data_IF_508068523909
#
_entry.id   IF_508068523909
#
_cell.length_a   1.000
_cell.length_b   1.000
_cell.length_c   1.000
_cell.angle_alpha   90.00
_cell.angle_beta   90.00
_cell.angle_gamma   90.00
#
_symmetry.space_group_name_H-M   'P 1'
#
loop_
_entity.id
_entity.type
_entity.pdbx_description
1 polymer ?
#
# COMPACT_ATOMS: atom_id res chain seq x y z
N UNK A 1 5.46 19.76 -8.46
CA UNK A 1 4.71 17.93 -8.65
C UNK A 1 5.26 17.25 -7.64
N UNK A 2 3.94 16.23 -7.58
CA UNK A 2 3.86 15.20 -7.11
C UNK A 2 4.47 14.03 -8.01
N UNK A 3 5.34 13.28 -7.43
CA UNK A 3 6.10 12.05 -8.08
C UNK A 3 5.83 11.33 -7.58
N UNK A 4 5.62 9.86 -8.24
CA UNK A 4 5.93 8.22 -7.50
C UNK A 4 6.57 8.24 -6.55
N UNK A 5 7.76 8.42 -6.74
CA UNK A 5 8.89 8.29 -6.04
C UNK A 5 8.63 9.09 -4.39
N UNK A 6 8.38 10.34 -5.08
CA UNK A 6 8.07 11.49 -3.69
C UNK A 6 6.93 10.77 -2.93
N UNK A 7 5.96 10.21 -3.33
CA UNK A 7 4.35 9.69 -3.01
C UNK A 7 4.66 8.16 -1.97
N UNK A 8 5.37 7.61 -2.52
CA UNK A 8 5.81 6.15 -2.03
C UNK A 8 6.49 6.68 -0.98
N UNK A 9 7.89 7.39 -0.88
CA UNK A 9 8.52 7.24 -0.12
C UNK A 9 7.88 7.87 1.29
N UNK A 10 6.80 8.79 0.93
CA UNK A 10 5.91 9.43 1.74
C UNK A 10 4.82 8.40 2.97
N UNK A 11 4.78 7.72 1.88
CA UNK A 11 3.75 6.23 2.42
C UNK A 11 4.28 5.03 2.85
N UNK A 12 5.67 4.93 2.50
CA UNK A 12 6.08 4.18 3.45
C UNK A 12 6.79 4.30 4.66
N UNK A 13 7.26 6.05 5.02
CA UNK A 13 7.58 6.54 6.18
C UNK A 13 6.33 6.57 7.34
N UNK A 14 5.29 7.06 6.61
CA UNK A 14 4.16 6.91 7.82
C UNK A 14 3.57 5.51 7.99
N UNK A 15 4.36 4.76 7.35
CA UNK A 15 3.54 2.91 7.42
C UNK A 15 5.24 2.79 8.80
N UNK A 16 6.07 3.41 8.58
CA UNK A 16 7.31 3.24 9.37
C UNK A 16 6.67 3.85 10.82
N UNK A 17 6.62 4.90 10.83
CA UNK A 17 5.91 5.75 12.26
C UNK A 17 4.98 5.21 12.76
N UNK A 18 3.92 4.50 12.16
CA UNK A 18 2.79 3.61 12.52
C UNK A 18 3.89 2.59 13.32
N UNK A 19 3.90 2.06 12.70
CA UNK A 19 4.87 0.66 13.27
C UNK A 19 5.97 1.13 14.46
N UNK A 20 6.81 2.19 14.24
CA UNK A 20 7.38 2.53 15.74
C UNK A 20 7.03 3.52 17.14
N UNK A 21 5.54 3.81 16.19
CA UNK A 21 4.88 3.72 17.78
C UNK A 21 4.07 2.94 19.00
N UNK A 22 4.65 1.58 18.11
CA UNK A 22 4.55 0.48 18.74
C UNK A 22 6.09 0.11 19.49
N UNK A 23 5.86 0.25 21.08
CA UNK A 23 6.76 0.02 22.05
C UNK A 23 7.75 -1.02 21.45
N UNK A 24 7.10 -2.45 21.20
CA UNK A 24 7.82 -3.75 20.48
C UNK A 24 9.03 -3.05 19.49
N UNK A 25 8.64 -2.21 18.81
CA UNK A 25 9.62 -1.52 17.27
C UNK A 25 10.47 -0.44 17.97
N UNK A 26 9.88 -0.34 19.15
CA UNK A 26 11.07 1.46 19.13
C UNK A 26 12.24 1.33 19.16
N UNK A 27 12.96 -0.10 19.97
CA UNK A 27 13.99 -0.23 20.41
C UNK A 27 15.03 -1.37 18.88
N UNK A 28 14.16 -1.44 17.77
CA UNK A 28 14.90 -2.45 16.76
C UNK A 28 15.97 -2.13 16.76
N UNK A 29 16.77 -0.57 16.83
CA UNK A 29 18.28 -0.58 16.68
C UNK A 29 19.10 -0.90 17.78
N UNK A 30 18.75 -1.02 18.82
CA UNK A 30 18.99 -1.43 20.01
C UNK A 30 19.24 -3.31 20.01
N UNK A 31 18.04 -3.58 19.68
CA UNK A 31 17.87 -5.23 19.52
C UNK A 31 18.78 -5.90 18.65
N UNK A 32 19.01 -5.13 17.48
CA UNK A 32 20.02 -5.34 16.58
C UNK A 32 21.63 -5.11 17.14
N UNK A 33 21.94 -4.41 17.70
CA UNK A 33 23.15 -3.95 18.29
C UNK A 33 23.35 -5.17 19.33
N UNK A 34 22.60 -5.58 20.36
CA UNK A 34 22.84 -6.37 21.45
C UNK A 34 22.55 -7.77 20.41
N UNK A 35 22.25 -7.94 19.22
CA UNK A 35 22.00 -9.23 18.57
C UNK A 35 23.72 -9.61 18.12
N UNK A 36 24.81 -10.53 18.89
CA UNK A 36 26.27 -11.51 18.38
C UNK A 36 25.76 -12.25 17.45
N UNK A 37 24.45 -12.70 17.40
CA UNK A 37 24.79 -13.66 16.28
C UNK A 37 24.26 -13.09 14.87
N UNK A 38 23.59 -12.23 14.75
CA UNK A 38 23.06 -11.27 13.54
C UNK A 38 24.46 -10.95 13.23
N UNK A 39 25.37 -10.24 13.90
CA UNK A 39 26.82 -9.28 13.48
C UNK A 39 27.58 -10.24 13.16
N UNK A 40 27.66 -11.10 13.07
CA UNK A 40 28.20 -12.69 13.04
C UNK A 40 28.07 -13.17 11.72
N UNK A 41 27.02 -12.94 11.15
CA UNK A 41 26.16 -12.97 9.71
C UNK A 41 26.54 -12.02 8.87
N UNK A 42 26.50 -10.58 9.76
CA UNK A 42 26.61 -9.34 8.77
C UNK A 42 27.98 -9.09 8.77
N UNK A 43 29.08 -9.13 10.07
CA UNK A 43 30.01 -9.14 9.90
C UNK A 43 30.51 -7.98 10.38
N UNK A 44 29.30 -6.34 9.54
CA UNK A 44 29.07 -5.26 10.47
C UNK A 44 28.64 -4.85 10.59
N UNK A 45 27.98 -4.20 12.01
CA UNK A 45 26.82 -3.26 11.82
C UNK A 45 26.11 -2.49 11.07
N UNK A 46 26.58 -1.78 10.12
CA UNK A 46 25.76 -1.30 8.80
C UNK A 46 25.18 -2.08 8.07
N UNK A 47 26.10 -3.02 7.77
CA UNK A 47 24.92 -4.56 6.83
C UNK A 47 23.98 -5.27 7.64
N UNK A 48 24.49 -5.19 8.72
CA UNK A 48 22.97 -5.44 9.74
C UNK A 48 22.10 -5.09 9.62
N UNK A 49 22.38 -3.39 9.94
CA UNK A 49 20.97 -2.23 10.27
C UNK A 49 20.50 -2.92 8.85
N UNK A 50 21.09 -2.19 7.64
CA UNK A 50 20.92 -2.07 6.01
C UNK A 50 19.78 -3.38 5.82
N UNK A 51 19.92 -4.23 6.14
CA UNK A 51 19.91 -6.15 6.22
C UNK A 51 18.16 -5.98 6.70
N UNK A 52 18.08 -4.98 8.22
CA UNK A 52 16.96 -5.37 8.72
C UNK A 52 16.08 -4.04 8.24
N UNK A 53 16.46 -3.20 7.73
CA UNK A 53 15.72 -2.36 7.31
C UNK A 53 14.93 -2.88 5.77
N UNK A 54 15.98 -3.39 5.38
CA UNK A 54 15.14 -4.66 3.61
C UNK A 54 14.53 -5.03 3.84
N UNK A 55 14.55 -6.13 5.02
CA UNK A 55 13.51 -7.17 5.82
C UNK A 55 12.22 -6.56 5.84
N UNK A 56 12.39 -5.15 6.16
CA UNK A 56 10.96 -4.19 6.93
C UNK A 56 10.68 -3.35 5.79
N UNK A 57 10.79 -2.88 5.06
CA UNK A 57 10.34 -1.97 3.82
C UNK A 57 10.53 -2.49 2.81
N UNK A 58 11.13 -3.83 2.03
CA UNK A 58 10.85 -4.75 0.89
C UNK A 58 9.77 -5.09 1.12
N UNK A 59 8.89 -5.79 1.77
CA UNK A 59 7.48 -6.28 2.02
C UNK A 59 6.63 -5.34 1.83
N UNK A 60 6.67 -3.96 2.85
CA UNK A 60 5.70 -2.88 2.58
C UNK A 60 5.95 -2.39 1.10
N UNK A 61 6.83 -1.89 0.43
CA UNK A 61 6.82 -2.03 -0.97
C UNK A 61 6.34 -2.84 -1.92
N UNK A 62 6.34 -4.26 -1.78
CA UNK A 62 5.88 -5.32 -2.40
C UNK A 62 4.20 -4.60 -2.34
N UNK A 63 3.56 -4.55 -1.55
CA UNK A 63 2.43 -4.96 -0.71
C UNK A 63 2.03 -3.55 -1.40
N UNK A 64 2.41 -1.97 -1.22
CA UNK A 64 2.52 -1.06 -1.60
C UNK A 64 1.70 -1.04 -2.98
N UNK A 65 2.96 -2.00 -3.61
CA UNK A 65 2.73 -1.94 -5.48
C UNK A 65 1.97 -2.88 -6.13
N UNK A 66 1.47 -4.28 -5.06
CA UNK A 66 -0.04 -4.88 -5.14
C UNK A 66 -0.86 -3.90 -5.43
N UNK A 67 -0.90 -3.35 -4.13
CA UNK A 67 -2.42 -2.20 -4.16
C UNK A 67 -2.64 -1.16 -5.30
N UNK A 68 -1.41 -0.84 -5.53
CA UNK A 68 -1.16 0.35 -6.85
C UNK A 68 -1.49 -0.12 -8.39
N UNK A 69 -1.52 -1.19 -8.20
CA UNK A 69 -0.98 -2.39 -9.46
C UNK A 69 -2.49 -2.93 -9.62
N UNK A 70 -3.32 -2.80 -8.50
CA UNK A 70 -4.49 -3.49 -9.04
C UNK A 70 -5.58 -3.26 -10.09
N UNK A 71 -5.94 -4.17 -10.54
CA UNK A 71 -6.66 -3.98 -12.05
C UNK A 71 -5.47 -3.21 -12.76
N UNK A 72 -4.37 -3.56 -12.97
CA UNK A 72 -3.22 -2.81 -13.92
C UNK A 72 -3.24 -1.45 -13.78
N UNK A 73 -3.61 -0.73 -12.53
CA UNK A 73 -3.56 0.60 -12.51
C UNK A 73 -2.41 1.42 -12.72
N UNK A 74 -0.87 0.75 -12.68
CA UNK A 74 0.26 1.50 -13.02
C UNK A 74 0.50 1.05 -14.25
N UNK A 75 -0.52 0.75 -15.64
CA UNK A 75 -0.61 0.55 -16.62
C UNK A 75 -0.88 1.90 -17.69
N UNK A 76 -1.91 2.89 -16.55
CA UNK A 76 -2.30 4.40 -16.62
C UNK A 76 -1.35 4.93 -16.97
N UNK A 77 0.01 4.72 -16.20
CA UNK A 77 0.93 5.86 -16.30
C UNK A 77 2.25 5.92 -17.73
N UNK A 78 1.91 4.56 -18.36
CA UNK A 78 2.66 4.19 -19.52
C UNK A 78 2.25 5.17 -20.44
N UNK A 79 0.83 5.08 -20.96
CA UNK A 79 0.29 5.20 -21.97
C UNK A 79 -0.69 7.07 -21.75
N UNK A 80 -0.27 7.25 -20.39
CA UNK A 80 -0.91 8.66 -20.40
C UNK A 80 -1.04 9.79 -20.88
N UNK A 81 -2.09 10.30 -21.31
CA UNK A 81 -2.46 11.89 -21.07
C UNK A 81 -1.57 12.47 -20.14
N UNK A 82 -1.40 13.86 -20.38
CA UNK A 82 -0.71 14.63 -18.88
C UNK A 82 -1.89 15.01 -17.79
N UNK A 83 -2.49 14.54 -18.17
CA UNK A 83 -3.55 15.07 -16.85
C UNK A 83 -4.13 13.72 -16.41
N UNK A 84 -3.60 12.52 -17.22
CA UNK A 84 -3.90 11.05 -16.36
C UNK A 84 -3.00 10.74 -15.17
N UNK A 85 -1.69 11.35 -15.83
CA UNK A 85 -0.72 11.22 -14.78
C UNK A 85 -0.54 11.84 -13.95
N UNK A 86 -1.11 13.11 -14.09
CA UNK A 86 -1.34 14.15 -12.92
C UNK A 86 -2.57 13.49 -12.11
N UNK A 87 -3.53 13.26 -12.36
CA UNK A 87 -4.48 13.03 -11.58
C UNK A 87 -4.00 11.27 -10.77
N UNK A 88 -3.65 10.57 -11.59
CA UNK A 88 -3.27 9.44 -10.88
C UNK A 88 -2.03 9.70 -9.91
N UNK A 89 -0.77 10.37 -9.95
CA UNK A 89 -0.42 11.39 -9.25
C UNK A 89 -0.55 11.90 -7.68
N UNK A 90 -1.81 12.14 -7.85
CA UNK A 90 -2.43 13.25 -7.06
C UNK A 90 -2.91 12.88 -5.93
N UNK A 91 -3.81 11.50 -6.41
CA UNK A 91 -4.39 10.32 -5.82
C UNK A 91 -3.16 9.69 -5.07
N UNK A 92 -2.64 9.06 -5.35
CA UNK A 92 -1.96 8.29 -5.01
C UNK A 92 -0.85 9.59 -4.07
N UNK A 93 -0.57 10.72 -3.95
CA UNK A 93 0.38 11.32 -2.88
C UNK A 93 -0.71 12.24 -1.70
N UNK A 94 -2.39 11.39 -2.17
CA UNK A 94 -3.07 11.91 -1.08
C UNK A 94 -3.68 10.57 -0.16
N UNK A 95 -3.02 11.13 1.18
CA UNK A 95 -3.16 10.46 2.31
C UNK A 95 -4.30 9.89 2.82
N UNK A 96 -5.57 10.91 2.26
CA UNK A 96 -6.55 11.05 2.98
C UNK A 96 -7.44 9.86 1.60
N UNK A 97 -7.22 9.60 0.59
CA UNK A 97 -7.33 9.04 -0.35
C UNK A 97 -7.10 7.44 -0.50
N UNK A 98 -5.18 7.53 -0.32
CA UNK A 98 -4.66 5.95 -0.36
C UNK A 98 -4.27 5.99 1.19
N UNK A 99 -5.04 5.42 2.05
CA UNK A 99 -4.66 5.30 3.90
C UNK A 99 -3.95 3.79 3.97
N UNK A 100 -2.74 3.86 4.17
CA UNK A 100 -2.31 2.36 4.24
C UNK A 100 -2.19 2.46 5.96
N UNK A 101 -2.02 1.88 6.33
CA UNK A 101 -2.12 1.31 7.83
C UNK A 101 -0.91 -0.10 8.21
N UNK A 102 -0.28 0.49 8.70
CA UNK A 102 0.81 -0.96 9.49
C UNK A 102 0.14 -1.88 10.42
N UNK A 103 -0.73 -1.42 11.47
CA UNK A 103 -1.09 -2.14 12.02
C UNK A 103 -2.11 -3.35 11.15
N UNK A 104 -2.95 -3.00 10.78
CA UNK A 104 -3.64 -3.85 9.26
C UNK A 104 -2.66 -4.78 8.69
N UNK A 105 -1.49 -4.30 8.42
CA UNK A 105 -0.87 -4.86 7.51
C UNK A 105 -0.02 -6.13 8.93
N UNK A 106 0.08 -5.78 10.05
CA UNK A 106 0.69 -6.48 10.90
C UNK A 106 0.03 -7.25 11.13
N UNK A 107 -1.57 -6.96 11.24
CA UNK A 107 -2.60 -8.42 11.58
C UNK A 107 -3.12 -9.27 10.25
N UNK A 108 -2.33 -9.43 9.25
CA UNK A 108 -2.57 -9.93 8.13
C UNK A 108 -3.69 -9.72 7.24
N UNK A 109 -4.41 -8.29 7.62
CA UNK A 109 -5.53 -7.86 6.74
C UNK A 109 -5.79 -7.04 5.31
N UNK A 110 -4.07 -7.08 5.10
CA UNK A 110 -3.54 -6.03 4.04
C UNK A 110 -3.00 -4.96 4.84
N UNK A 111 -2.43 -4.10 3.68
CA UNK A 111 -1.79 -2.82 4.00
C UNK A 111 -2.73 -1.55 3.94
N UNK A 112 -4.45 -1.74 3.18
CA UNK A 112 -5.41 -0.78 3.00
C UNK A 112 -6.33 -1.98 4.01
N UNK A 113 -7.24 -0.94 4.61
CA UNK A 113 -8.29 -1.73 5.52
C UNK A 113 -9.03 -2.23 4.67
N UNK A 114 -9.64 -1.83 3.43
CA UNK A 114 -10.44 -2.34 1.98
C UNK A 114 -9.60 -2.67 1.46
N UNK A 115 -8.60 -3.91 1.15
CA UNK A 115 -8.40 -4.47 0.40
C UNK A 115 -9.49 -5.34 0.06
N UNK A 116 -10.09 -5.06 -1.94
CA UNK A 116 -10.47 -6.04 -2.41
C UNK A 116 -10.63 -6.72 -2.36
N UNK A 117 -11.17 -7.76 -1.95
CA UNK A 117 -11.17 -9.04 -1.90
C UNK A 117 -10.53 -9.94 -3.03
N UNK A 118 -9.40 -10.43 -3.17
CA UNK A 118 -8.56 -10.96 -4.21
C UNK A 118 -9.20 -11.94 -5.29
N UNK A 119 -9.53 -11.68 -6.48
CA UNK A 119 -10.53 -12.13 -7.66
C UNK A 119 -11.87 -11.62 -7.64
N UNK A 120 -12.48 -11.10 -8.83
CA UNK A 120 -13.52 -10.61 -9.30
C UNK A 120 -14.86 -11.32 -8.87
N UNK A 121 -15.28 -11.24 -7.53
CA UNK A 121 -16.45 -12.08 -7.56
C UNK A 121 -17.48 -11.00 -6.20
N UNK A 122 -17.88 -9.45 -7.36
CA UNK A 122 -18.75 -9.04 -7.14
C UNK A 122 -20.23 -9.65 -6.70
N UNK A 123 -20.83 -9.92 -5.83
CA UNK A 123 -22.16 -10.64 -5.89
C UNK A 123 -22.26 -12.24 -6.16
N UNK A 124 -20.95 -13.05 -6.04
CA UNK A 124 -21.03 -14.51 -5.75
C UNK A 124 -20.74 -14.44 -7.44
N UNK A 125 -20.71 -13.81 -8.17
CA UNK A 125 -20.58 -13.93 -9.63
C UNK A 125 -19.15 -13.63 -10.42
N UNK A 126 -18.29 -14.89 -10.34
CA UNK A 126 -16.63 -15.29 -11.20
C UNK A 126 -17.57 -14.37 -12.53
N UNK A 127 -16.50 -13.26 -12.61
CA UNK A 127 -16.33 -12.89 -13.91
C UNK A 127 -16.10 -13.38 -15.26
N UNK A 128 -16.73 -14.15 -16.22
CA UNK A 128 -16.04 -15.47 -17.24
C UNK A 128 -15.32 -14.16 -17.85
N UNK A 129 -14.06 -14.71 -18.36
CA UNK A 129 -13.24 -14.33 -19.12
C UNK A 129 -13.77 -13.24 -20.17
N UNK A 130 -14.52 -12.20 -20.23
CA UNK A 130 -14.99 -11.81 -21.46
C UNK A 130 -14.35 -10.23 -20.96
N UNK A 131 -13.70 -10.05 -21.87
CA UNK A 131 -12.92 -8.62 -22.08
C UNK A 131 -12.43 -7.90 -20.70
N UNK A 132 -10.91 -8.31 -20.23
CA UNK A 132 -10.59 -7.51 -19.38
C UNK A 132 -10.89 -6.36 -19.18
N UNK A 133 -11.86 -6.19 -18.09
CA UNK A 133 -12.19 -4.28 -17.79
C UNK A 133 -11.04 -3.47 -17.63
N UNK A 134 -10.70 -2.50 -18.89
CA UNK A 134 -9.50 -1.97 -18.70
C UNK A 134 -10.66 -0.70 -18.50
N UNK A 135 -10.50 -0.02 -16.86
CA UNK A 135 -10.75 1.29 -16.52
C UNK A 135 -9.39 2.24 -16.61
N UNK A 136 -9.95 2.97 -17.45
CA UNK A 136 -8.84 3.98 -18.07
C UNK A 136 -8.79 5.71 -16.88
N UNK A 137 -9.15 5.22 -15.86
CA UNK A 137 -9.67 6.39 -14.73
C UNK A 137 -8.54 5.77 -13.24
N UNK A 138 -7.87 6.46 -12.67
CA UNK A 138 -6.98 6.05 -11.63
C UNK A 138 -7.45 5.67 -10.34
N UNK A 139 -6.92 4.67 -10.03
CA UNK A 139 -7.73 4.39 -8.36
C UNK A 139 -9.43 4.40 -8.22
N UNK A 140 -10.17 3.84 -10.00
CA UNK A 140 -11.37 3.48 -10.05
C UNK A 140 -12.12 2.84 -8.78
N UNK A 141 -11.67 1.65 -8.38
CA UNK A 141 -11.90 1.14 -7.55
C UNK A 141 -11.86 1.84 -5.75
N UNK A 142 -11.40 2.31 -5.26
CA UNK A 142 -11.09 3.33 -4.65
C UNK A 142 -12.67 4.44 -3.98
N UNK A 143 -12.37 4.86 -5.75
CA UNK A 143 -13.85 6.04 -5.48
C UNK A 143 -14.99 4.98 -6.24
N UNK A 144 -15.28 3.92 -6.25
CA UNK A 144 -16.72 2.93 -6.10
C UNK A 144 -16.50 2.56 -4.93
N UNK A 145 -15.90 1.91 -4.59
CA UNK A 145 -15.68 1.46 -2.47
C UNK A 145 -16.75 3.09 -2.08
N UNK A 146 -15.90 3.66 -2.09
CA UNK A 146 -16.33 5.37 -1.59
C UNK A 146 -17.55 5.94 -1.15
N UNK A 147 -18.11 5.59 -2.95
CA UNK A 147 -19.54 5.70 -3.52
C UNK A 147 -20.43 4.69 -2.53
N UNK A 148 -20.51 3.45 -2.65
CA UNK A 148 -20.86 2.21 -2.47
C UNK A 148 -21.27 2.42 -0.68
N UNK A 149 -19.90 3.14 0.10
CA UNK A 149 -20.07 2.92 1.66
C UNK A 149 -20.77 4.04 1.87
N UNK A 150 -20.66 5.28 0.91
CA UNK A 150 -21.66 6.56 1.31
C UNK A 150 -23.10 5.59 0.62
N UNK A 151 -23.71 5.17 -0.32
CA UNK A 151 -24.84 5.16 -0.93
C UNK A 151 -25.39 4.04 0.49
N UNK A 152 -24.77 3.22 1.14
CA UNK A 152 -25.32 2.12 1.74
C UNK A 152 -25.81 3.00 3.52
N UNK A 153 -24.61 3.82 3.50
CA UNK A 153 -25.03 4.83 5.14
C UNK A 153 -26.28 5.31 4.41
N UNK A 154 -26.47 5.86 4.22
CA UNK A 154 -28.03 6.40 3.38
C UNK A 154 -28.66 5.13 3.47
N UNK A 155 -29.03 4.08 3.04
CA UNK A 155 -30.03 3.16 2.84
C UNK A 155 -30.66 2.77 4.85
N UNK A 156 -29.18 2.40 5.44
CA UNK A 156 -29.44 1.76 6.49
C UNK A 156 -29.97 3.14 7.60
N UNK A 157 -30.18 3.95 7.45
CA UNK A 157 -30.34 5.56 7.82
C UNK A 157 -32.30 5.89 7.27
N UNK A 158 -32.39 5.07 6.65
CA UNK A 158 -34.05 5.40 6.41
C UNK A 158 -34.91 4.27 6.78
#
# INVERSE_FOLDING_TARGET
SDTFYGALVKHIKNLLEEREKNFVYKEWVLNEALSTEKLQSGGTFQNVLTRRLDEVIIPLFADILLFVDHYSNLNLLKEARDYVEQLWLSIFSNEELVLFSYQSYAMGKGIHELQPTTTGVIGGRVLAADEEFVCCFPFFWLIKEAIEAKLDAVRTSS
#
